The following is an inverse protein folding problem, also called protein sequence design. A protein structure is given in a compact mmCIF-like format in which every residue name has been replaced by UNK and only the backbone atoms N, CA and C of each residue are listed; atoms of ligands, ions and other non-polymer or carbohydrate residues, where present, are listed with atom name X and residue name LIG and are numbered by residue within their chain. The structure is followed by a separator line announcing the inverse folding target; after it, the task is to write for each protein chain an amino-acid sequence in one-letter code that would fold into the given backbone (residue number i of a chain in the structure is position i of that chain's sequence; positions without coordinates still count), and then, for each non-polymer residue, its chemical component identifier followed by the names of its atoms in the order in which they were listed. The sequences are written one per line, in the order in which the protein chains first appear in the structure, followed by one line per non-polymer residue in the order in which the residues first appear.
data_IF_366893471834
#
_entry.id   IF_366893471834
#
_cell.length_a   1.000
_cell.length_b   1.000
_cell.length_c   1.000
_cell.angle_alpha   90.00
_cell.angle_beta   90.00
_cell.angle_gamma   90.00
#
_symmetry.space_group_name_H-M   'P 1'
#
loop_
_entity.id
_entity.type
_entity.pdbx_description
1 polymer ?
#
# COMPACT_ATOMS: atom_id res chain seq x y z
N UNK A 1 18.07 -14.41 -13.13
CA UNK A 1 17.33 -13.51 -11.65
C UNK A 1 15.57 -12.73 -11.88
N UNK A 2 15.78 -11.84 -12.83
CA UNK A 2 14.33 -11.32 -13.73
C UNK A 2 13.43 -12.34 -13.04
N UNK A 3 13.13 -13.64 -13.41
CA UNK A 3 12.11 -14.89 -13.47
C UNK A 3 11.48 -15.13 -11.69
N UNK A 4 12.62 -15.11 -10.99
CA UNK A 4 13.13 -14.84 -9.32
C UNK A 4 12.38 -13.63 -8.50
N UNK A 5 12.24 -12.34 -9.53
CA UNK A 5 11.75 -11.65 -8.80
C UNK A 5 10.74 -11.10 -9.33
N UNK A 6 9.97 -11.54 -10.52
CA UNK A 6 8.29 -11.75 -10.63
C UNK A 6 8.05 -12.89 -10.19
N UNK A 7 7.76 -13.78 -10.11
CA UNK A 7 7.96 -14.71 -8.94
C UNK A 7 7.58 -14.42 -7.81
N UNK A 8 8.40 -14.07 -6.78
CA UNK A 8 8.27 -13.54 -5.60
C UNK A 8 7.16 -12.34 -5.79
N UNK A 9 7.17 -11.45 -6.50
CA UNK A 9 6.12 -10.37 -7.09
C UNK A 9 4.55 -11.22 -6.74
N UNK A 10 4.41 -12.28 -8.00
CA UNK A 10 3.35 -13.06 -7.97
C UNK A 10 2.83 -13.73 -6.91
N UNK A 11 4.17 -14.78 -5.69
CA UNK A 11 3.62 -14.86 -4.77
C UNK A 11 2.99 -13.75 -3.68
N UNK A 12 3.75 -12.68 -3.68
CA UNK A 12 3.06 -11.68 -2.73
C UNK A 12 2.02 -11.42 -2.72
N UNK A 13 1.46 -11.01 -4.02
CA UNK A 13 0.42 -10.51 -4.49
C UNK A 13 -0.60 -11.54 -4.26
N UNK A 14 -0.57 -12.88 -4.73
CA UNK A 14 -1.67 -13.86 -4.73
C UNK A 14 -1.53 -13.94 -2.68
N UNK A 15 -0.76 -14.04 -2.30
CA UNK A 15 -0.98 -14.52 -0.60
C UNK A 15 -1.94 -13.46 -0.23
N UNK A 16 -1.49 -11.96 -0.39
CA UNK A 16 -2.20 -10.91 0.20
C UNK A 16 -3.40 -11.19 -0.37
N UNK A 17 -3.86 -11.53 -1.44
CA UNK A 17 -5.10 -11.13 -1.87
C UNK A 17 -5.82 -12.36 -1.35
N UNK A 18 -5.29 -13.84 -1.30
CA UNK A 18 -5.99 -14.87 -0.69
C UNK A 18 -6.27 -14.49 1.20
N UNK A 19 -5.58 -13.68 1.65
CA UNK A 19 -6.06 -13.90 3.05
C UNK A 19 -6.48 -12.00 3.28
N UNK A 20 -6.82 -11.05 2.60
CA UNK A 20 -7.35 -9.79 3.00
C UNK A 20 -8.67 -9.85 3.44
N UNK A 21 -9.74 -10.97 3.15
CA UNK A 21 -10.71 -10.73 4.02
C UNK A 21 -10.57 -11.54 5.59
N UNK A 22 -9.53 -11.61 6.25
CA UNK A 22 -8.85 -11.84 7.43
C UNK A 22 -8.48 -10.85 7.92
N UNK A 23 -7.63 -10.17 7.33
CA UNK A 23 -7.08 -8.87 7.79
C UNK A 23 -8.43 -7.93 8.01
N UNK A 24 -9.32 -7.96 7.62
CA UNK A 24 -10.17 -6.57 7.46
C UNK A 24 -10.82 -6.29 8.77
N UNK A 25 -11.36 -6.03 9.41
CA UNK A 25 -12.58 -5.76 10.25
C UNK A 25 -13.69 -6.60 10.50
N UNK A 26 -13.66 -7.49 11.54
CA UNK A 26 -14.40 -8.61 11.80
C UNK A 26 -16.15 -8.10 11.12
N UNK A 27 -16.29 -6.78 11.62
CA UNK A 27 -17.64 -6.10 11.07
C UNK A 27 -17.53 -5.59 9.69
N UNK A 28 -16.54 -6.07 9.09
CA UNK A 28 -16.86 -5.52 7.68
C UNK A 28 -15.96 -6.91 6.83
N UNK A 29 -16.91 -6.66 5.89
CA UNK A 29 -16.57 -8.14 5.00
C UNK A 29 -17.02 -7.86 3.31
N UNK A 30 -15.76 -7.83 2.88
CA UNK A 30 -16.27 -7.51 0.99
C UNK A 30 -16.68 -6.26 0.88
N UNK A 31 -16.48 -5.22 1.83
CA UNK A 31 -16.35 -3.79 2.44
C UNK A 31 -18.13 -3.67 2.62
N UNK A 32 -18.55 -4.55 3.15
CA UNK A 32 -20.39 -4.20 3.43
C UNK A 32 -20.54 -4.01 4.95
N UNK A 33 -20.45 -3.54 5.74
CA UNK A 33 -20.95 -3.32 6.99
C UNK A 33 -21.43 -4.23 8.24
N UNK A 34 -21.45 -4.84 8.96
CA UNK A 34 -22.24 -5.99 9.32
C UNK A 34 -22.36 -6.06 10.84
N UNK A 35 -23.59 -6.38 11.48
CA UNK A 35 -23.56 -6.33 12.81
C UNK A 35 -22.85 -7.65 13.56
N UNK A 36 -22.08 -7.26 14.93
CA UNK A 36 -21.63 -8.44 15.48
C UNK A 36 -22.19 -9.57 15.49
N UNK A 37 -23.76 -9.60 15.92
CA UNK A 37 -24.98 -10.95 15.67
C UNK A 37 -24.26 -11.51 14.43
N UNK A 38 -23.99 -10.87 13.31
CA UNK A 38 -24.45 -11.32 11.90
C UNK A 38 -22.60 -11.77 11.68
N UNK A 39 -21.51 -11.42 11.97
CA UNK A 39 -20.63 -12.11 12.04
C UNK A 39 -20.33 -13.74 11.47
N UNK A 40 -21.07 -14.13 12.54
CA UNK A 40 -20.61 -15.66 12.30
C UNK A 40 -21.80 -16.52 11.66
N UNK A 41 -22.31 -15.77 10.75
CA UNK A 41 -23.25 -16.06 9.78
C UNK A 41 -23.29 -16.84 9.06
N UNK A 42 -23.77 -18.43 8.82
CA UNK A 42 -23.03 -19.12 8.05
C UNK A 42 -23.14 -19.18 6.67
N UNK A 43 -23.84 -18.16 5.75
CA UNK A 43 -23.23 -17.50 4.60
C UNK A 43 -22.60 -16.53 4.35
N UNK A 44 -22.15 -15.70 5.25
CA UNK A 44 -20.63 -14.90 5.70
C UNK A 44 -19.52 -15.80 5.37
N UNK A 45 -19.40 -17.14 6.39
CA UNK A 45 -18.11 -17.45 6.60
C UNK A 45 -17.99 -18.72 5.12
N UNK A 46 -19.06 -18.73 4.61
CA UNK A 46 -19.15 -19.69 2.81
C UNK A 46 -18.44 -18.72 1.99
N UNK A 47 -18.78 -17.34 1.97
CA UNK A 47 -18.37 -16.60 0.93
C UNK A 47 -16.99 -16.49 1.45
N UNK A 48 -16.48 -15.94 2.91
CA UNK A 48 -15.28 -15.95 2.69
C UNK A 48 -14.44 -17.14 2.51
N UNK A 49 -14.96 -18.50 2.92
CA UNK A 49 -14.09 -19.67 2.39
C UNK A 49 -14.48 -19.61 0.82
N UNK A 50 -14.76 -19.49 0.03
CA UNK A 50 -15.46 -19.58 -1.40
C UNK A 50 -14.23 -18.84 -2.28
N UNK A 51 -14.68 -17.56 -1.62
CA UNK A 51 -13.47 -17.04 -1.84
C UNK A 51 -11.89 -17.11 -1.59
N UNK A 52 -11.69 -17.67 -1.05
CA UNK A 52 -10.08 -17.90 -0.47
C UNK A 52 -9.57 -19.67 -0.88
N UNK A 53 -10.44 -20.08 -1.25
CA UNK A 53 -10.24 -21.33 -2.53
C UNK A 53 -10.40 -21.00 -3.73
N UNK A 54 -11.00 -20.38 -4.51
CA UNK A 54 -10.81 -19.99 -5.69
C UNK A 54 -9.43 -19.03 -5.75
N UNK A 55 -9.27 -17.90 -4.73
CA UNK A 55 -8.29 -17.35 -5.38
C UNK A 55 -7.31 -18.03 -5.26
N UNK A 56 -6.77 -19.13 -3.95
CA UNK A 56 -5.60 -19.69 -4.12
C UNK A 56 -5.31 -20.98 -4.74
N UNK A 57 -6.44 -21.40 -5.74
CA UNK A 57 -6.11 -22.34 -6.67
C UNK A 57 -5.62 -21.85 -7.99
N UNK A 58 -5.99 -20.36 -8.07
CA UNK A 58 -5.78 -19.46 -9.13
C UNK A 58 -4.71 -19.01 -8.44
N UNK A 59 -3.97 -18.71 -7.70
CA UNK A 59 -2.83 -18.35 -7.03
C UNK A 59 -1.64 -19.32 -7.99
N UNK A 60 -2.26 -21.03 -7.30
CA UNK A 60 -1.25 -22.70 -7.61
C UNK A 60 -1.51 -22.34 -9.04
N UNK A 61 -2.24 -22.49 -9.89
CA UNK A 61 -2.09 -22.27 -11.69
C UNK A 61 -1.57 -21.82 -11.93
N UNK A 62 -1.44 -19.95 -11.69
CA UNK A 62 -0.68 -18.56 -12.00
C UNK A 62 0.79 -19.18 -11.80
N UNK A 63 1.01 -19.54 -10.82
CA UNK A 63 2.52 -19.79 -10.37
C UNK A 63 3.02 -20.95 -10.93
N UNK A 64 2.41 -22.08 -10.94
CA UNK A 64 2.56 -23.19 -11.62
C UNK A 64 2.93 -23.18 -13.07
N UNK A 65 1.66 -22.56 -13.86
CA UNK A 65 2.16 -22.35 -15.09
C UNK A 65 3.23 -21.25 -15.84
N UNK A 66 3.47 -19.78 -14.70
CA UNK A 66 4.37 -19.50 -15.15
C UNK A 66 5.72 -20.11 -14.88
N UNK A 67 5.97 -20.85 -13.81
CA UNK A 67 7.20 -21.74 -13.64
C UNK A 67 7.35 -22.73 -14.79
N UNK A 68 6.35 -23.55 -15.00
CA UNK A 68 6.62 -24.30 -16.27
C UNK A 68 6.85 -24.00 -17.59
N UNK A 69 6.25 -22.82 -17.62
CA UNK A 69 6.45 -22.11 -18.75
C UNK A 69 7.71 -21.71 -19.38
N UNK A 70 8.63 -21.18 -17.80
CA UNK A 70 9.94 -20.66 -18.02
C UNK A 70 10.46 -22.11 -18.60
N UNK A 71 10.03 -23.24 -17.78
CA UNK A 71 11.05 -24.26 -18.15
C UNK A 71 11.40 -24.74 -19.18
N UNK A 72 9.68 -25.12 -19.84
CA UNK A 72 9.62 -25.59 -21.26
C UNK A 72 9.73 -25.00 -22.62
N UNK A 73 10.38 -23.61 -22.68
CA UNK A 73 10.63 -22.86 -24.16
C UNK A 73 11.88 -21.94 -23.58
N UNK A 74 12.40 -21.66 -24.66
CA UNK A 74 13.63 -20.34 -24.85
C UNK A 74 12.69 -19.01 -24.75
N UNK A 75 12.18 -18.98 -23.68
CA UNK A 75 11.72 -17.51 -23.57
C UNK A 75 12.58 -16.68 -23.34
N UNK A 76 12.13 -15.33 -24.41
CA UNK A 76 12.66 -14.66 -24.66
C UNK A 76 13.03 -13.58 -22.89
N UNK A 77 13.89 -12.55 -22.75
CA UNK A 77 13.87 -11.54 -21.60
C UNK A 77 12.34 -10.72 -21.86
N UNK A 78 12.47 -10.03 -22.75
CA UNK A 78 11.18 -9.57 -23.47
C UNK A 78 10.03 -9.83 -22.59
N UNK A 79 9.73 -11.38 -23.18
CA UNK A 79 8.69 -12.51 -22.87
C UNK A 79 8.38 -12.33 -21.52
N UNK A 80 9.23 -12.47 -20.78
CA UNK A 80 9.15 -12.69 -19.57
C UNK A 80 8.76 -11.69 -18.67
N UNK A 81 9.50 -10.29 -19.18
CA UNK A 81 8.99 -9.58 -18.28
C UNK A 81 7.68 -8.32 -18.63
N UNK A 82 7.51 -8.67 -20.19
CA UNK A 82 5.89 -8.96 -20.03
C UNK A 82 4.90 -9.43 -19.31
N UNK A 83 5.66 -10.85 -19.67
CA UNK A 83 4.04 -11.53 -18.79
C UNK A 83 4.44 -11.64 -17.27
N UNK A 84 5.58 -11.13 -16.42
CA UNK A 84 5.85 -11.09 -14.88
C UNK A 84 5.30 -9.46 -14.47
N UNK A 85 5.18 -8.86 -15.60
CA UNK A 85 4.22 -7.33 -15.47
C UNK A 85 2.98 -7.91 -15.17
N UNK A 86 2.31 -8.14 -16.43
CA UNK A 86 0.74 -8.14 -16.83
C UNK A 86 0.21 -9.47 -15.77
N UNK A 87 0.76 -10.73 -15.08
CA UNK A 87 0.74 -11.66 -14.29
C UNK A 87 -0.24 -10.99 -13.19
N UNK A 88 0.40 -10.19 -12.75
CA UNK A 88 -0.03 -9.53 -11.32
C UNK A 88 -1.36 -8.47 -11.36
N UNK A 89 -1.55 -8.37 -12.77
CA UNK A 89 -2.50 -7.27 -12.72
C UNK A 89 -3.44 -8.08 -13.12
N UNK A 90 -3.12 -9.28 -13.40
CA UNK A 90 -4.51 -10.29 -14.01
C UNK A 90 -4.91 -10.67 -12.78
N UNK A 91 -4.25 -11.34 -12.12
CA UNK A 91 -4.48 -11.68 -10.29
C UNK A 91 -5.35 -11.25 -9.74
N UNK A 92 -4.77 -9.60 -9.64
CA UNK A 92 -5.56 -8.21 -9.02
C UNK A 92 -6.95 -8.16 -9.78
N UNK A 93 -7.23 -8.34 -10.79
CA UNK A 93 -8.23 -7.54 -11.48
C UNK A 93 -9.42 -9.03 -11.25
N UNK A 94 -8.78 -10.44 -11.23
CA UNK A 94 -9.80 -11.63 -11.03
C UNK A 94 -10.14 -11.38 -9.72
N UNK A 95 -9.24 -11.02 -8.75
CA UNK A 95 -9.39 -10.69 -7.04
C UNK A 95 -10.31 -9.43 -7.36
N UNK A 96 -10.57 -8.64 -7.75
CA UNK A 96 -11.00 -7.35 -7.52
C UNK A 96 -13.10 -8.15 -8.31
N UNK A 97 -12.57 -8.64 -9.40
CA UNK A 97 -14.08 -9.27 -9.79
C UNK A 97 -14.41 -10.20 -8.59
N UNK A 98 -13.90 -11.06 -8.04
CA UNK A 98 -14.20 -12.05 -7.12
C UNK A 98 -15.00 -11.25 -6.16
N UNK A 99 -14.05 -9.90 -5.43
CA UNK A 99 -14.52 -9.72 -4.41
C UNK A 99 -15.89 -8.15 -4.81
N UNK A 100 -16.50 -8.18 -5.74
CA UNK A 100 -17.49 -7.07 -6.31
C UNK A 100 -18.23 -8.13 -6.14
N UNK A 101 -18.64 -9.05 -6.62
CA UNK A 101 -19.32 -10.61 -7.07
C UNK A 101 -19.88 -10.41 -5.27
N UNK A 102 -19.25 -10.94 -4.73
CA UNK A 102 -19.26 -11.08 -2.72
C UNK A 102 -20.26 -9.74 -2.32
N UNK A 103 -19.26 -8.76 -2.26
CA UNK A 103 -19.98 -7.21 -1.83
C UNK A 103 -21.28 -7.35 -2.51
N UNK A 104 -21.54 -7.32 -3.83
CA UNK A 104 -23.24 -7.60 -4.28
C UNK A 104 -23.77 -8.20 -3.54
N UNK A 105 -23.45 -9.40 -3.69
CA UNK A 105 -24.53 -10.95 -2.95
C UNK A 105 -24.61 -10.76 -1.50
N UNK A 106 -23.25 -10.06 -0.72
CA UNK A 106 -23.86 -9.67 0.71
C UNK A 106 -24.48 -8.51 0.87
N UNK A 107 -24.21 -7.80 0.29
CA UNK A 107 -25.27 -6.41 0.31
C UNK A 107 -26.62 -6.65 -0.09
N UNK A 108 -26.89 -7.42 -0.51
CA UNK A 108 -28.49 -8.24 -1.23
C UNK A 108 -29.13 -8.59 0.23
N UNK A 109 -28.15 -9.97 0.66
CA UNK A 109 -28.46 -10.91 1.71
C UNK A 109 -28.82 -9.71 3.10
N UNK A 110 -27.88 -8.65 3.05
CA UNK A 110 -27.49 -7.76 4.48
C UNK A 110 -29.49 -6.90 4.52
N UNK A 111 -29.68 -6.68 3.26
CA UNK A 111 -30.94 -5.92 2.79
C UNK A 111 -32.06 -6.53 2.86
N UNK A 112 -32.22 -7.92 2.55
CA UNK A 112 -33.08 -8.99 2.28
C UNK A 112 -33.58 -9.66 4.07
N UNK A 113 -32.66 -9.82 4.54
CA UNK A 113 -32.50 -10.11 6.01
C UNK A 113 -32.43 -8.55 7.07
N UNK A 114 -32.62 -8.02 6.73
CA UNK A 114 -32.79 -6.40 7.70
C UNK A 114 -31.83 -6.23 8.55
N UNK A 115 -30.69 -6.36 8.42
CA UNK A 115 -29.34 -6.99 9.64
C UNK A 115 -29.55 -6.17 10.16
N UNK A 116 -29.97 -4.21 10.15
CA UNK A 116 -29.59 -3.51 11.35
C UNK A 116 -31.23 -2.52 11.70
N UNK A 117 -32.24 -4.16 11.43
CA UNK A 117 -33.36 -3.55 11.85
C UNK A 117 -33.66 -3.41 13.22
N UNK A 118 -33.13 -4.10 14.40
CA UNK A 118 -33.29 -4.23 15.82
C UNK A 118 -32.20 -3.96 16.58
N UNK A 119 -31.15 -3.40 16.02
CA UNK A 119 -29.64 -2.68 16.43
C UNK A 119 -29.88 -0.76 16.59
N UNK A 120 -29.78 -0.46 17.66
CA UNK A 120 -29.53 0.85 17.86
C UNK A 120 -27.97 1.68 17.05
N UNK A 121 -28.36 1.87 16.36
CA UNK A 121 -27.19 2.55 15.56
C UNK A 121 -26.71 3.79 15.68
N UNK A 122 -25.48 3.99 16.47
CA UNK A 122 -24.71 5.31 17.21
C UNK A 122 -23.63 5.77 16.19
N UNK A 123 -23.53 7.34 16.74
CA UNK A 123 -21.93 7.91 16.16
C UNK A 123 -21.16 7.94 17.78
N UNK A 124 -20.01 7.17 18.09
CA UNK A 124 -19.01 7.26 18.87
C UNK A 124 -18.29 8.02 19.17
N UNK A 125 -18.03 9.14 19.80
CA UNK A 125 -17.01 9.78 19.70
C UNK A 125 -16.03 9.88 21.00
N UNK A 126 -15.08 9.34 21.10
CA UNK A 126 -14.29 9.67 22.05
C UNK A 126 -12.87 10.99 22.13
N UNK A 127 -12.63 12.27 22.37
CA UNK A 127 -12.45 13.16 22.21
C UNK A 127 -10.65 12.67 22.90
N UNK A 128 -10.88 12.17 24.02
CA UNK A 128 -9.46 11.36 24.40
C UNK A 128 -8.70 10.67 24.23
N UNK A 129 -9.22 9.70 22.88
CA UNK A 129 -8.29 9.05 22.18
C UNK A 129 -7.11 9.60 21.49
N UNK A 130 -7.53 10.63 21.09
CA UNK A 130 -6.41 11.72 20.38
C UNK A 130 -4.96 12.02 21.20
N UNK A 131 -5.60 11.97 22.24
CA UNK A 131 -4.15 12.26 23.03
C UNK A 131 -3.46 10.78 23.26
N UNK A 132 -3.63 9.54 23.05
CA UNK A 132 -3.02 8.30 22.81
C UNK A 132 -2.51 8.30 21.58
N UNK A 133 -2.42 9.10 20.54
CA UNK A 133 -2.16 8.75 19.35
C UNK A 133 -0.51 8.74 18.92
N UNK A 134 0.05 7.68 18.80
CA UNK A 134 1.29 7.86 18.97
C UNK A 134 2.05 7.83 17.23
N UNK A 135 1.29 8.12 16.45
CA UNK A 135 1.47 8.61 14.92
C UNK A 135 2.98 9.12 15.51
N UNK A 136 3.95 9.46 14.06
CA UNK A 136 5.55 9.92 14.43
C UNK A 136 4.85 11.80 14.19
N UNK A 137 5.60 12.50 14.42
CA UNK A 137 5.30 13.76 13.88
C UNK A 137 5.18 14.09 12.65
N UNK A 138 4.41 14.57 12.01
CA UNK A 138 4.82 15.25 10.66
C UNK A 138 6.09 15.39 9.74
N UNK A 139 7.04 16.48 10.67
CA UNK A 139 8.26 16.96 10.42
C UNK A 139 9.10 15.64 10.36
N UNK A 140 8.89 14.57 11.30
CA UNK A 140 9.72 13.24 10.93
C UNK A 140 10.40 12.97 9.89
N UNK A 141 8.77 13.04 9.05
CA UNK A 141 8.95 12.73 7.66
C UNK A 141 10.17 13.75 6.68
N UNK A 142 10.25 14.45 6.93
CA UNK A 142 11.66 15.77 6.25
C UNK A 142 12.94 15.17 6.64
N UNK A 143 12.95 14.36 8.28
CA UNK A 143 14.13 14.11 8.33
C UNK A 143 15.10 13.49 7.14
N UNK A 144 15.09 12.68 6.03
CA UNK A 144 15.77 11.97 4.74
C UNK A 144 15.52 13.19 3.93
N UNK A 145 14.99 14.04 3.70
CA UNK A 145 15.56 15.71 3.09
C UNK A 145 17.16 15.98 3.11
N UNK A 146 17.63 15.72 4.59
CA UNK A 146 19.11 15.83 4.45
C UNK A 146 19.76 15.18 3.86
N UNK A 147 19.49 13.68 3.63
CA UNK A 147 20.43 13.29 1.98
C UNK A 147 20.05 13.40 1.50
N UNK A 148 19.19 13.99 0.52
CA UNK A 148 18.09 14.38 -0.99
C UNK A 148 19.31 15.94 -1.13
N UNK A 149 19.34 16.98 0.03
CA UNK A 149 19.63 18.04 0.04
C UNK A 149 21.30 17.71 -0.28
N UNK A 150 22.27 16.81 0.58
CA UNK A 150 23.39 16.83 0.47
C UNK A 150 23.81 16.08 -0.61
N UNK A 151 23.07 15.14 -1.47
CA UNK A 151 22.93 14.56 -2.89
C UNK A 151 22.73 15.38 -4.00
N UNK A 152 22.40 16.58 -4.23
CA UNK A 152 22.22 17.69 -4.61
C UNK A 152 23.24 18.67 -4.60
N UNK A 153 23.28 18.92 -3.41
CA UNK A 153 25.35 19.93 -3.18
C UNK A 153 25.96 19.06 -4.04
N UNK A 154 26.08 18.23 -3.53
CA UNK A 154 27.05 16.88 -4.15
C UNK A 154 26.77 16.97 -5.79
N UNK A 155 26.43 16.73 -5.92
CA UNK A 155 25.97 16.84 -7.54
C UNK A 155 25.96 17.70 -8.48
N UNK A 156 25.77 19.30 -7.80
CA UNK A 156 26.05 20.08 -8.16
C UNK A 156 27.57 21.09 -8.18
N UNK A 157 28.66 20.28 -7.12
CA UNK A 157 29.85 20.75 -6.99
C UNK A 157 30.71 19.69 -7.67
N UNK A 158 30.40 18.66 -8.52
CA UNK A 158 30.70 17.94 -9.20
C UNK A 158 30.43 17.79 -10.78
N UNK A 159 29.29 18.50 -10.84
CA UNK A 159 28.46 18.39 -12.04
C UNK A 159 29.67 18.51 -13.32
N UNK A 160 30.69 20.01 -13.51
CA UNK A 160 31.57 19.80 -14.49
C UNK A 160 32.42 19.01 -14.95
N UNK A 161 32.48 17.84 -13.89
CA UNK A 161 33.45 16.93 -13.88
C UNK A 161 32.32 15.50 -14.03
N UNK A 162 31.20 15.44 -14.60
CA UNK A 162 30.38 14.14 -15.35
C UNK A 162 30.79 14.10 -16.55
N UNK A 163 30.69 12.97 -17.00
CA UNK A 163 30.99 12.43 -18.35
C UNK A 163 29.77 13.15 -19.59
N UNK A 164 29.66 13.31 -20.99
CA UNK A 164 28.44 13.67 -21.57
C UNK A 164 27.59 13.04 -21.26
N UNK A 165 27.35 11.62 -21.26
CA UNK A 165 26.83 10.70 -21.68
C UNK A 165 25.95 9.80 -19.83
N UNK A 166 25.18 9.98 -19.12
CA UNK A 166 25.12 9.75 -17.81
C UNK A 166 23.80 8.52 -17.66
N UNK A 167 24.60 7.53 -16.68
CA UNK A 167 23.63 6.21 -17.04
C UNK A 167 22.21 6.43 -16.12
N UNK A 168 21.23 6.50 -16.71
CA UNK A 168 19.54 6.30 -16.49
C UNK A 168 18.64 5.18 -16.23
N UNK A 169 19.28 3.77 -16.75
CA UNK A 169 18.77 2.80 -16.27
C UNK A 169 19.84 1.79 -15.98
N UNK A 170 19.80 0.76 -14.91
CA UNK A 170 20.98 -0.48 -14.97
C UNK A 170 19.69 -1.96 -14.93
N UNK A 171 20.73 -2.85 -15.59
CA UNK A 171 19.71 -4.08 -15.94
C UNK A 171 20.18 -5.05 -14.47
N UNK A 172 19.51 -6.29 -14.95
CA UNK A 172 19.39 -6.84 -13.94
C UNK A 172 21.41 -7.92 -14.03
N UNK A 173 22.11 -7.00 -14.24
CA UNK A 173 23.33 -7.82 -14.21
C UNK A 173 23.91 -6.52 -13.47
N UNK A 174 23.40 -5.57 -12.77
CA UNK A 174 23.75 -4.89 -12.26
C UNK A 174 24.86 -3.56 -13.13
N UNK A 175 24.73 -3.48 -14.18
CA UNK A 175 25.36 -3.03 -14.99
C UNK A 175 24.42 -1.93 -15.76
N UNK A 176 25.12 -0.38 -15.86
CA UNK A 176 24.05 0.43 -17.06
C UNK A 176 24.17 0.05 -18.30
N UNK A 177 22.68 0.06 -18.79
CA UNK A 177 22.04 -0.89 -20.03
C UNK A 177 21.00 1.05 -20.76
N UNK A 178 21.01 2.26 -20.12
CA UNK A 178 20.01 2.88 -20.46
C UNK A 178 21.16 4.52 -20.70
N UNK A 179 21.35 5.13 -21.04
CA UNK A 179 21.96 6.36 -20.77
C UNK A 179 21.89 7.61 -21.46
N UNK A 180 21.95 8.84 -20.61
CA UNK A 180 20.82 10.06 -21.54
C UNK A 180 22.19 10.81 -21.36
N UNK A 181 21.90 11.94 -22.33
CA UNK A 181 22.72 13.10 -22.74
C UNK A 181 22.96 13.87 -21.60
N UNK A 182 24.11 14.45 -21.11
CA UNK A 182 24.53 15.13 -19.92
C UNK A 182 23.68 16.58 -19.94
N UNK A 183 22.54 16.96 -18.74
CA UNK A 183 22.01 17.71 -18.92
C UNK A 183 21.52 17.93 -17.24
N UNK A 184 21.19 19.52 -16.61
CA UNK A 184 21.23 19.46 -15.14
C UNK A 184 19.94 18.57 -14.48
N UNK A 185 18.73 18.69 -15.78
CA UNK A 185 17.64 17.71 -15.07
C UNK A 185 18.34 16.56 -14.91
N UNK A 186 19.00 15.54 -16.29
CA UNK A 186 19.82 14.27 -16.18
C UNK A 186 20.23 14.00 -14.87
N UNK A 187 20.99 14.61 -14.21
CA UNK A 187 22.24 14.61 -13.22
C UNK A 187 21.19 14.97 -12.22
N UNK A 188 20.44 15.69 -11.91
CA UNK A 188 19.58 15.45 -10.77
C UNK A 188 17.93 15.05 -10.86
N UNK A 189 18.06 14.69 -11.57
CA UNK A 189 16.83 13.87 -12.00
C UNK A 189 16.56 12.94 -10.81
N UNK A 190 17.25 11.95 -10.14
CA UNK A 190 17.36 10.77 -8.61
C UNK A 190 17.10 11.81 -7.25
N UNK A 191 17.69 12.71 -7.22
CA UNK A 191 17.31 13.73 -5.94
C UNK A 191 16.46 14.43 -5.94
N UNK A 192 15.77 14.69 -7.33
CA UNK A 192 14.65 15.61 -7.18
C UNK A 192 13.32 14.45 -6.87
N UNK A 193 13.31 13.34 -7.84
CA UNK A 193 12.35 12.49 -7.85
C UNK A 193 12.48 11.59 -5.95
N UNK A 194 13.62 11.81 -5.49
CA UNK A 194 13.39 11.51 -4.35
C UNK A 194 12.73 12.88 -3.62
N UNK A 195 13.08 13.83 -3.17
CA UNK A 195 12.82 15.09 -2.60
C UNK A 195 11.00 15.00 -3.03
N UNK A 196 10.47 14.82 -4.15
CA UNK A 196 9.26 14.85 -4.24
C UNK A 196 8.25 13.47 -3.68
N UNK A 197 8.98 12.52 -3.25
CA UNK A 197 8.80 11.23 -2.84
C UNK A 197 8.41 11.86 -1.28
N UNK A 198 9.59 12.18 -0.97
CA UNK A 198 9.56 13.13 0.48
C UNK A 198 8.59 13.57 1.12
N UNK A 199 8.29 14.65 0.51
CA UNK A 199 6.70 15.75 0.57
C UNK A 199 6.07 14.82 0.50
N UNK A 200 5.55 14.24 -0.39
CA UNK A 200 4.79 12.94 -0.29
C UNK A 200 4.63 12.46 0.71
N UNK A 201 5.26 11.84 1.22
CA UNK A 201 5.46 11.03 2.33
C UNK A 201 5.02 11.63 3.60
N UNK A 202 5.48 13.00 3.49
CA UNK A 202 4.93 14.10 4.93
C UNK A 202 3.47 14.74 4.55
N UNK A 203 3.25 14.94 3.31
CA UNK A 203 1.56 15.03 2.99
C UNK A 203 0.78 14.01 3.53
N UNK A 204 1.20 12.56 3.12
CA UNK A 204 0.36 11.25 3.25
C UNK A 204 0.37 11.62 5.41
N UNK A 205 1.45 11.82 6.06
CA UNK A 205 1.52 11.68 7.59
C UNK A 205 0.76 12.62 7.61
N UNK A 206 0.92 13.97 7.45
CA UNK A 206 0.60 15.27 7.82
C UNK A 206 -0.97 15.02 7.92
N UNK A 207 -2.26 14.64 6.57
CA UNK A 207 -3.28 14.53 6.68
C UNK A 207 -4.05 13.54 7.05
N UNK A 208 -3.10 11.67 7.18
CA UNK A 208 -3.59 11.00 7.99
C UNK A 208 -3.60 11.55 9.60
N UNK A 209 -2.70 12.23 9.69
CA UNK A 209 -2.82 12.39 11.55
C UNK A 209 -3.78 13.55 11.77
N UNK A 210 -4.30 14.46 10.60
CA UNK A 210 -5.21 14.73 11.04
C UNK A 210 -6.97 14.25 10.64
N UNK A 211 -6.71 13.22 10.04
CA UNK A 211 -8.23 12.46 10.06
C UNK A 211 -8.92 12.15 11.05
N UNK A 212 -10.14 12.09 11.45
CA UNK A 212 -10.82 11.53 12.27
C UNK A 212 -10.39 9.95 12.29
N UNK A 213 -10.44 9.67 14.15
CA UNK A 213 -10.61 8.57 14.80
C UNK A 213 -11.98 8.18 14.94
N UNK A 214 -12.07 6.79 13.83
CA UNK A 214 -13.42 6.05 13.93
C UNK A 214 -13.53 4.90 14.57
N UNK A 215 -14.41 5.03 16.13
CA UNK A 215 -14.40 3.82 17.34
C UNK A 215 -15.54 2.94 16.62
N UNK A 216 -15.56 1.86 16.85
CA UNK A 216 -17.12 0.96 16.72
C UNK A 216 -17.45 1.51 18.12
N UNK A 217 -18.97 1.54 18.32
CA UNK A 217 -19.40 1.11 19.48
C UNK A 217 -19.99 -0.06 19.83
N UNK A 218 -19.81 -1.02 18.87
CA UNK A 218 -19.94 -2.43 19.23
C UNK A 218 -19.19 -3.28 19.79
N UNK A 219 -17.63 -2.39 20.29
CA UNK A 219 -17.11 -2.94 20.74
C UNK A 219 -15.51 -1.95 20.94
N UNK A 220 -15.64 -0.98 21.64
CA UNK A 220 -15.00 -0.03 21.91
C UNK A 220 -13.74 -0.17 22.51
N UNK A 221 -13.43 -0.79 23.11
CA UNK A 221 -11.91 -1.35 23.20
C UNK A 221 -11.24 -2.05 22.21
N UNK A 222 -11.84 -2.84 21.60
CA UNK A 222 -10.85 -3.29 20.20
C UNK A 222 -10.68 -2.12 19.12
N UNK A 223 -11.82 -1.95 19.13
CA UNK A 223 -12.02 -1.16 17.74
C UNK A 223 -11.10 0.47 18.10
N UNK A 224 -10.82 1.01 19.00
CA UNK A 224 -9.91 1.65 19.91
C UNK A 224 -8.34 1.23 19.96
N UNK A 225 -8.09 0.13 20.34
CA UNK A 225 -6.68 -0.35 20.17
C UNK A 225 -6.22 -0.97 18.76
N UNK A 226 -7.05 -1.13 17.89
CA UNK A 226 -6.97 -1.19 16.43
C UNK A 226 -6.77 -0.10 15.85
N UNK A 227 -7.38 1.31 15.98
CA UNK A 227 -7.42 2.54 15.35
C UNK A 227 -5.92 3.57 16.04
N UNK A 228 -4.98 3.11 16.96
CA UNK A 228 -4.59 3.53 17.61
C UNK A 228 -3.38 2.80 16.81
N UNK A 229 -3.23 1.38 16.74
CA UNK A 229 -2.20 0.55 16.02
C UNK A 229 -2.04 0.78 14.67
N UNK A 230 -2.79 0.99 13.85
CA UNK A 230 -3.51 1.03 12.42
C UNK A 230 -2.08 3.06 12.24
N UNK A 231 -2.44 3.78 12.98
CA UNK A 231 -1.85 5.29 13.00
C UNK A 231 -0.82 5.16 12.96
N UNK A 232 -0.10 4.58 14.41
CA UNK A 232 1.01 4.26 14.96
C UNK A 232 1.75 3.13 13.81
N UNK A 233 1.68 2.20 13.29
CA UNK A 233 2.27 1.25 12.58
C UNK A 233 2.46 1.84 11.60
N UNK A 234 1.25 2.33 10.62
CA UNK A 234 1.24 3.06 9.43
C UNK A 234 2.07 4.61 9.16
N UNK A 235 2.29 5.21 10.22
CA UNK A 235 2.74 5.99 10.65
C UNK A 235 4.61 5.94 10.15
N UNK A 236 4.92 4.77 10.65
CA UNK A 236 6.50 4.42 11.29
C UNK A 236 6.30 3.84 9.92
N UNK A 237 5.96 2.51 9.49
CA UNK A 237 6.07 2.04 8.43
C UNK A 237 6.49 2.78 7.47
N UNK A 238 5.52 4.09 7.09
CA UNK A 238 6.10 4.64 5.79
C UNK A 238 7.27 5.33 6.29
N UNK A 239 7.60 5.93 7.69
CA UNK A 239 8.87 6.43 7.62
C UNK A 239 10.17 5.43 7.54
N UNK A 240 9.71 4.48 7.79
CA UNK A 240 10.87 3.40 7.40
C UNK A 240 11.51 3.10 6.03
N UNK A 241 9.79 3.09 5.09
CA UNK A 241 9.94 3.01 3.74
C UNK A 241 10.54 4.14 2.90
N UNK A 242 10.64 5.59 3.97
CA UNK A 242 10.75 6.58 3.12
C UNK A 242 12.69 6.75 3.33
N UNK A 243 13.28 6.03 4.78
CA UNK A 243 14.72 6.27 5.43
C UNK A 243 15.13 5.01 3.74
N UNK A 244 14.63 4.25 3.75
CA UNK A 244 14.93 2.96 3.30
C UNK A 244 15.51 3.51 1.51
N UNK A 245 14.04 4.10 1.23
CA UNK A 245 14.05 4.56 -0.03
C UNK A 245 15.50 5.73 -0.03
N UNK A 246 15.64 6.71 0.62
CA UNK A 246 16.31 7.72 0.76
C UNK A 246 18.02 6.81 0.29
N UNK A 247 18.43 5.98 1.20
CA UNK A 247 19.38 5.47 1.21
C UNK A 247 19.34 4.93 -0.34
N UNK A 248 18.26 4.21 -0.86
CA UNK A 248 18.39 3.23 -1.94
C UNK A 248 18.63 4.44 -2.98
N UNK A 249 18.08 5.72 -3.55
CA UNK A 249 18.28 6.59 -3.96
C UNK A 249 19.54 7.45 -3.72
N UNK A 250 20.62 7.55 -2.91
CA UNK A 250 21.82 7.90 -2.58
C UNK A 250 22.71 7.22 -3.24
N UNK A 251 22.52 5.78 -3.03
CA UNK A 251 23.50 4.72 -3.37
C UNK A 251 23.66 4.34 -5.60
N UNK A 252 22.17 4.73 -5.37
CA UNK A 252 22.00 5.01 -7.11
C UNK A 252 22.91 6.28 -7.59
N UNK A 253 23.11 7.19 -6.81
CA UNK A 253 23.18 8.88 -7.03
C UNK A 253 24.86 9.04 -6.91
N UNK A 254 25.40 8.44 -5.72
CA UNK A 254 26.46 8.28 -5.73
C UNK A 254 27.68 7.47 -6.81
N UNK A 255 26.59 6.26 -7.38
CA UNK A 255 27.46 5.37 -8.32
C UNK A 255 27.50 5.92 -9.59
N UNK A 256 26.52 7.20 -9.71
CA UNK A 256 26.35 7.81 -10.88
C UNK A 256 27.11 9.03 -10.70
N UNK A 257 27.82 9.88 -10.14
CA UNK A 257 28.80 10.75 -9.75
C UNK A 257 29.92 10.18 -10.02
N UNK A 258 30.37 9.25 -9.46
CA UNK A 258 31.60 8.46 -9.04
C UNK A 258 31.41 7.00 -9.44
N UNK A 259 32.60 6.30 -10.25
CA UNK A 259 32.26 5.21 -10.78
C UNK A 259 32.59 4.15 -10.24
N UNK A 260 31.71 3.25 -10.11
CA UNK A 260 32.26 1.67 -9.22
C UNK A 260 32.10 2.20 -7.50
N UNK A 261 31.48 3.12 -7.06
CA UNK A 261 31.37 2.77 -5.79
C UNK A 261 30.93 1.66 -5.26
N UNK A 262 29.87 1.05 -5.82
CA UNK A 262 29.48 -0.47 -5.69
C UNK A 262 29.60 -1.43 -6.48
N UNK A 263 29.91 -1.98 -6.90
CA UNK A 263 30.11 -3.15 -7.20
C UNK A 263 28.96 -3.61 -8.26
N UNK A 264 28.88 -4.34 -9.55
CA UNK A 264 27.51 -4.80 -10.03
C UNK A 264 26.74 -5.44 -9.55
N UNK A 265 26.91 -6.57 -8.45
CA UNK A 265 26.66 -7.76 -7.73
C UNK A 265 25.81 -6.87 -6.96
N UNK A 266 26.26 -5.60 -6.29
CA UNK A 266 25.37 -5.37 -4.89
C UNK A 266 24.36 -3.81 -5.36
N UNK A 267 25.06 -3.44 -6.78
CA UNK A 267 23.38 -3.12 -7.79
C UNK A 267 22.73 -3.50 -8.11
N UNK A 268 22.80 -4.87 -8.40
CA UNK A 268 21.74 -5.57 -8.98
C UNK A 268 20.90 -6.47 -7.41
N UNK A 269 21.34 -6.47 -6.28
CA UNK A 269 20.57 -7.23 -5.39
C UNK A 269 20.64 -6.21 -4.39
N UNK A 270 20.50 -4.85 -4.57
CA UNK A 270 20.38 -3.38 -3.63
C UNK A 270 18.68 -3.32 -3.96
N UNK A 271 17.84 -3.28 -5.35
CA UNK A 271 16.74 -2.58 -5.24
C UNK A 271 16.36 -4.44 -4.49
N UNK A 272 16.30 -5.18 -4.80
CA UNK A 272 15.63 -6.64 -4.55
C UNK A 272 15.75 -6.51 -3.08
N UNK A 273 16.75 -6.24 -2.47
CA UNK A 273 16.85 -5.85 -0.67
C UNK A 273 15.75 -5.01 -0.24
N UNK A 274 15.67 -4.08 -1.30
CA UNK A 274 14.58 -3.15 -0.55
C UNK A 274 13.32 -3.56 -0.93
N UNK A 275 13.00 -4.12 -1.69
CA UNK A 275 11.18 -4.55 -2.24
C UNK A 275 11.32 -5.80 -1.02
N UNK A 276 12.08 -6.78 -1.04
CA UNK A 276 11.95 -7.79 -0.19
C UNK A 276 11.84 -7.44 1.21
N UNK A 277 12.60 -6.14 2.11
CA UNK A 277 12.62 -6.21 3.32
C UNK A 277 10.97 -4.65 3.29
N UNK A 278 10.80 -4.43 2.41
CA UNK A 278 9.15 -3.39 2.52
C UNK A 278 8.04 -4.54 2.00
N UNK A 279 8.11 -5.54 1.44
CA UNK A 279 7.30 -6.52 1.33
C UNK A 279 7.00 -7.36 2.69
N UNK A 280 7.87 -7.55 3.37
CA UNK A 280 8.18 -8.02 4.64
C UNK A 280 7.32 -7.08 5.91
N UNK A 281 7.51 -6.11 5.75
CA UNK A 281 6.97 -5.13 6.74
C UNK A 281 5.63 -4.75 6.39
N UNK A 282 5.12 -4.93 5.01
CA UNK A 282 3.78 -5.04 4.82
C UNK A 282 2.65 -5.94 5.26
N UNK A 283 3.69 -7.81 5.26
CA UNK A 283 3.15 -8.18 5.83
C UNK A 283 3.10 -7.88 7.34
N UNK A 284 3.85 -7.79 8.05
CA UNK A 284 4.38 -7.34 9.01
C UNK A 284 3.69 -6.35 9.68
N UNK A 285 3.04 -5.38 9.24
CA UNK A 285 2.21 -4.38 9.06
C UNK A 285 0.82 -4.74 9.35
N UNK A 286 0.59 -5.71 8.67
CA UNK A 286 -1.18 -5.80 7.99
C UNK A 286 -0.99 -7.02 9.10
N UNK A 287 0.08 -7.77 9.62
CA UNK A 287 -0.32 -9.11 10.95
C UNK A 287 -0.62 -8.12 12.22
N UNK A 288 0.19 -6.69 12.65
CA UNK A 288 0.30 -6.02 13.70
C UNK A 288 -1.08 -5.45 13.91
N UNK A 289 -1.68 -4.59 12.60
CA UNK A 289 -3.12 -3.96 12.89
C UNK A 289 -4.03 -5.21 12.39
N UNK A 290 -4.43 -6.31 11.59
CA UNK A 290 -5.41 -6.76 11.45
C UNK A 290 -4.96 -8.42 12.29
N UNK A 291 -4.28 -8.63 13.44
CA UNK A 291 -4.48 -9.43 14.87
C UNK A 291 -5.34 -8.76 15.42
N UNK A 292 -6.27 -7.35 15.64
CA UNK A 292 -7.33 -6.96 16.81
C UNK A 292 -8.41 -6.35 15.82
N UNK A 293 -9.32 -7.13 16.55
CA UNK A 293 -10.67 -6.65 15.78
C UNK A 293 -11.20 -7.08 14.31
N UNK A 294 -10.29 -8.17 14.35
CA UNK A 294 -10.27 -9.24 12.69
C UNK A 294 -10.25 -10.42 13.31
N UNK A 295 -10.62 -11.56 12.07
CA UNK A 295 -10.88 -13.08 12.38
C UNK A 295 -9.32 -13.80 13.26
N UNK A 296 -8.52 -13.06 13.07
CA UNK A 296 -7.29 -13.41 13.72
C UNK A 296 -6.90 -13.64 14.99
N UNK A 297 -7.93 -12.48 15.86
CA UNK A 297 -7.73 -12.31 17.29
C UNK A 297 -8.45 -13.38 17.87
N UNK A 298 -7.52 -14.20 18.34
CA UNK A 298 -7.26 -15.17 19.05
C UNK A 298 -8.63 -15.06 20.53
N UNK A 299 -8.53 -14.11 21.65
CA UNK A 299 -9.63 -14.02 22.68
C UNK A 299 -10.16 -12.61 22.27
N UNK A 300 -11.34 -12.49 21.71
CA UNK A 300 -11.92 -11.14 21.12
C UNK A 300 -12.37 -10.81 22.49
N UNK A 301 -11.32 -9.16 22.80
CA UNK A 301 -12.03 -8.22 23.57
C UNK A 301 -13.07 -7.87 23.88
N UNK A 302 -14.72 -8.62 24.33
CA UNK A 302 -15.78 -8.33 23.97
C UNK A 302 -16.41 -7.29 25.36
N UNK A 303 -16.64 -6.38 24.68
CA UNK A 303 -17.41 -5.57 25.51
C UNK A 303 -19.26 -6.24 25.65
N UNK A 304 -19.78 -5.96 26.62
CA UNK A 304 -21.39 -6.20 26.85
C UNK A 304 -21.93 -4.63 26.45
N UNK A 305 -22.28 -4.23 24.94
CA UNK A 305 -22.81 -3.22 24.36
C UNK A 305 -24.21 -3.72 24.05
N UNK A 306 -25.19 -3.06 24.58
CA UNK A 306 -26.82 -3.26 24.89
C UNK A 306 -27.18 -3.00 23.34
N UNK A 307 -26.95 -4.11 22.17
CA UNK A 307 -27.31 -4.29 20.98
C UNK A 307 -27.12 -2.94 20.24
N UNK A 308 -25.91 -2.08 20.86
CA UNK A 308 -25.32 -0.69 20.11
C UNK A 308 -24.28 -1.14 18.90
N UNK A 309 -24.74 -0.82 17.83
CA UNK A 309 -24.13 -0.99 16.60
C UNK A 309 -23.39 0.40 15.95
N UNK A 310 -22.37 0.34 15.38
CA UNK A 310 -22.05 1.48 14.21
C UNK A 310 -22.78 2.31 13.44
N UNK A 311 -23.23 3.56 13.33
CA UNK A 311 -23.64 3.93 12.12
C UNK A 311 -23.52 3.03 10.82
N UNK A 312 -24.19 2.81 10.05
CA UNK A 312 -24.51 2.03 8.43
C UNK A 312 -23.94 3.21 7.40
N UNK A 313 -22.38 3.16 7.42
CA UNK A 313 -21.56 4.54 6.25
C UNK A 313 -21.88 3.81 4.83
N UNK A 314 -22.08 2.78 4.66
CA UNK A 314 -22.60 2.06 3.43
C UNK A 314 -22.83 2.63 2.15
N UNK A 315 -23.77 4.05 2.02
CA UNK A 315 -23.46 4.64 1.36
C UNK A 315 -22.67 5.78 0.58
N UNK A 316 -21.54 5.87 1.81
CA UNK A 316 -20.44 6.82 1.55
C UNK A 316 -19.19 5.57 0.42
N UNK A 317 -19.54 4.23 0.64
CA UNK A 317 -18.72 3.23 0.12
C UNK A 317 -19.19 2.80 -1.15
N UNK A 318 -18.76 3.08 -2.47
CA UNK A 318 -18.85 3.05 -3.68
C UNK A 318 -17.83 1.58 -3.98
N UNK A 319 -19.38 1.03 -4.14
CA UNK A 319 -18.45 -1.10 -4.40
C UNK A 319 -17.52 -0.83 -2.91
N UNK A 320 -17.53 -0.99 -1.61
CA UNK A 320 -16.87 -1.23 -0.71
C UNK A 320 -15.57 -0.93 -0.60
N UNK A 321 -15.29 -0.07 -1.43
CA UNK A 321 -13.76 0.72 -1.75
C UNK A 321 -13.09 1.48 -2.01
N UNK A 322 -14.30 2.66 -2.93
CA UNK A 322 -13.90 4.05 -2.78
C UNK A 322 -15.09 4.65 -2.29
N UNK A 323 -14.50 5.76 -0.72
CA UNK A 323 -14.88 6.69 0.31
C UNK A 323 -15.20 7.97 -0.75
N UNK A 324 -16.31 8.36 -0.38
CA UNK A 324 -16.92 9.77 -0.82
C UNK A 324 -18.16 9.84 -0.14
N UNK A 325 -17.34 11.01 0.58
CA UNK A 325 -18.64 11.66 1.31
C UNK A 325 -17.87 13.47 1.91
N UNK A 326 -18.37 14.26 0.81
CA UNK A 326 -18.44 15.64 1.21
C UNK A 326 -18.30 16.12 2.07
N UNK A 327 -18.96 15.52 3.37
CA UNK A 327 -18.78 16.00 4.40
C UNK A 327 -18.01 15.67 5.67
N UNK A 328 -17.44 15.23 5.37
CA UNK A 328 -16.33 14.36 5.77
C UNK A 328 -14.79 15.39 5.67
N UNK A 329 -14.37 16.19 6.14
CA UNK A 329 -13.00 17.04 5.77
C UNK A 329 -11.52 16.06 5.76
N UNK A 330 -11.71 14.85 5.70
CA UNK A 330 -10.51 13.90 6.16
C UNK A 330 -9.99 13.60 4.62
N UNK A 331 -8.92 14.20 4.20
CA UNK A 331 -8.04 13.73 3.20
C UNK A 331 -7.92 11.96 3.09
N UNK A 332 -7.39 11.49 3.44
CA UNK A 332 -7.52 10.33 3.61
C UNK A 332 -8.41 9.91 5.18
N UNK A 333 -8.88 8.17 4.94
CA UNK A 333 -9.91 7.80 5.93
C UNK A 333 -8.95 6.23 5.71
N UNK A 334 -9.32 5.47 6.67
CA UNK A 334 -8.85 4.06 6.91
C UNK A 334 -9.62 2.78 5.78
N UNK A 335 -9.24 2.47 5.11
CA UNK A 335 -9.74 1.85 4.20
C UNK A 335 -11.13 1.18 5.03
N UNK A 336 -11.59 0.52 4.26
CA UNK A 336 -13.00 -0.17 4.77
C UNK A 336 -12.63 -1.71 4.68
N UNK A 337 -12.08 -2.08 3.60
CA UNK A 337 -11.37 -3.17 3.30
C UNK A 337 -10.01 -3.15 3.11
N UNK A 338 -9.11 -4.25 4.08
CA UNK A 338 -7.96 -4.20 4.10
C UNK A 338 -7.48 -3.33 5.41
N UNK A 339 -6.23 -3.47 4.88
CA UNK A 339 -4.84 -2.30 6.21
C UNK A 339 -4.36 -1.42 4.82
N UNK A 340 -4.74 0.07 5.44
CA UNK A 340 -3.75 1.31 5.47
C UNK A 340 -5.39 2.62 5.30
N UNK A 341 -5.08 3.26 4.39
CA UNK A 341 -5.75 4.20 4.62
C UNK A 341 -5.89 4.39 2.64
N UNK A 342 -6.91 5.08 2.37
CA UNK A 342 -7.60 5.55 0.91
C UNK A 342 -8.22 7.08 1.60
N UNK A 343 -8.32 7.44 -0.01
CA UNK A 343 -8.05 8.85 -0.05
C UNK A 343 -9.93 9.09 -0.07
N UNK A 344 -10.29 10.03 0.64
CA UNK A 344 -11.58 10.53 0.36
C UNK A 344 -11.76 10.86 -0.59
N UNK A 345 -12.20 10.65 -1.92
CA UNK A 345 -12.70 11.20 -3.38
C UNK A 345 -13.80 12.17 -2.93
N UNK A 346 -14.08 12.61 -2.72
CA UNK A 346 -14.65 13.91 -2.51
C UNK A 346 -13.96 15.11 -2.00
N UNK A 347 -12.63 14.77 -1.63
CA UNK A 347 -11.82 15.92 -0.98
C UNK A 347 -10.68 15.96 -1.92
N UNK A 348 -10.65 17.52 -2.99
CA UNK A 348 -10.07 17.76 -3.99
C UNK A 348 -8.29 17.75 -3.48
N UNK A 349 -7.78 18.16 -2.58
CA UNK A 349 -6.61 18.17 -1.30
C UNK A 349 -5.97 16.95 -1.87
N UNK A 350 -6.76 15.71 -2.03
CA UNK A 350 -5.92 14.69 -2.12
C UNK A 350 -5.91 13.86 -3.00
N UNK A 351 -6.36 14.60 -4.24
CA UNK A 351 -5.79 14.41 -5.62
C UNK A 351 -4.38 15.17 -5.88
N UNK A 352 -4.57 16.40 -5.33
CA UNK A 352 -3.15 17.00 -5.16
C UNK A 352 -2.19 16.07 -4.51
N UNK A 353 -2.74 15.55 -3.67
CA UNK A 353 -0.87 14.74 -2.82
C UNK A 353 -0.69 13.25 -3.62
N UNK A 354 -1.47 12.91 -4.06
CA UNK A 354 -1.41 11.60 -4.87
C UNK A 354 -1.19 11.64 -6.64
N UNK A 355 -2.16 12.63 -7.55
CA UNK A 355 -1.39 12.10 -8.68
C UNK A 355 -0.56 13.14 -9.27
N UNK A 356 -0.53 14.44 -8.50
CA UNK A 356 0.60 15.87 -8.60
C UNK A 356 1.87 15.18 -8.74
N UNK A 357 2.74 14.70 -7.92
CA UNK A 357 3.43 13.53 -7.51
C UNK A 357 4.16 13.06 -8.66
N UNK A 358 2.95 12.34 -8.92
CA UNK A 358 3.37 10.64 -9.89
C UNK A 358 3.58 11.62 -11.21
N UNK A 359 2.60 12.57 -11.31
CA UNK A 359 2.73 13.71 -13.07
C UNK A 359 3.78 13.92 -12.95
N UNK A 360 4.84 14.56 -12.00
CA UNK A 360 5.58 14.67 -12.08
C UNK A 360 6.78 13.93 -12.28
N UNK A 361 7.14 13.17 -11.75
CA UNK A 361 7.85 11.99 -11.79
C UNK A 361 7.44 11.53 -12.98
N UNK A 362 6.41 10.94 -14.11
CA UNK A 362 6.43 10.60 -15.46
C UNK A 362 6.96 11.81 -16.20
N UNK A 363 6.43 13.13 -16.29
CA UNK A 363 7.08 13.63 -17.32
C UNK A 363 8.77 14.39 -16.71
N UNK A 364 9.19 14.20 -15.85
CA UNK A 364 10.72 14.35 -15.29
C UNK A 364 11.39 13.76 -16.88
N UNK A 365 11.53 12.70 -16.93
CA UNK A 365 12.31 11.83 -18.20
C UNK A 365 12.25 12.76 -19.36
N UNK A 366 10.99 13.52 -19.98
CA UNK A 366 10.86 13.82 -21.02
C UNK A 366 11.97 15.33 -21.23
N UNK A 367 12.62 15.72 -20.08
CA UNK A 367 13.42 16.84 -20.16
C UNK A 367 14.82 16.42 -20.05
N UNK A 368 15.35 15.24 -19.86
CA UNK A 368 16.35 14.52 -19.70
C UNK A 368 17.35 14.95 -20.93
N UNK A 369 16.27 14.69 -22.47
CA UNK A 369 16.65 14.78 -23.88
C UNK A 369 16.97 16.17 -24.37
N UNK A 370 16.70 17.62 -23.43
CA UNK A 370 16.85 18.33 -23.84
C UNK A 370 18.46 19.03 -23.31
#
# INVERSE_FOLDING_TARGET
MEFAILFITIIFVSVFQIFIPFFAKRTVVFGVSIPNEQIKNPKVMKYKKIYTIITSIMALIVLGGFFFWNQGQNVNETQLALAGMMIPFIVLLVGLALYLYFHFTLSKLKKSQNWYRDVKQVYYADLATRSKDEMLAPFAHLMPIIISAGLVILTVNVYDRLPSQIPTHWGPTGQADAFSNKSWMTALGLPIILIIMQLMFFAINLFTKKSGIKINPGNVTSSKLRQLRLRKYTSWFLFVVNILLSLLFAILQLNLIYENVVNETFMMILPLGFMVITLAGTIWLAVKVGSVDSDFEGKPIMENTNNVEAMDEDKYWKGGLFYYNRNDPSVFVEKRFGIGYTLNFANPIGYLIIILPIVLICILPFFFNK
#
